data_IF_190546234592
#
_entry.id   IF_190546234592
#
_cell.length_a   1.000
_cell.length_b   1.000
_cell.length_c   1.000
_cell.angle_alpha   90.00
_cell.angle_beta   90.00
_cell.angle_gamma   90.00
#
_symmetry.space_group_name_H-M   'P 1'
#
loop_
_entity.id
_entity.type
_entity.pdbx_description
1 polymer ?
#
# COMPACT_ATOMS: atom_id res chain seq x y z
N UNK A 1 -13.52 2.04 26.44
CA UNK A 1 -11.82 1.29 26.56
C UNK A 1 -11.25 2.55 26.71
N UNK A 2 -9.91 2.66 27.18
CA UNK A 2 -9.02 3.38 27.19
C UNK A 2 -7.40 2.88 26.55
N UNK A 3 -6.96 4.17 25.58
CA UNK A 3 -5.88 3.72 24.96
C UNK A 3 -5.03 4.91 25.49
N UNK A 4 -3.02 4.76 24.69
CA UNK A 4 -2.35 6.19 24.77
C UNK A 4 -3.34 6.73 23.51
N UNK A 5 -2.99 5.80 22.43
CA UNK A 5 -3.33 6.50 21.29
C UNK A 5 -4.43 5.59 20.57
N UNK A 6 -5.30 6.28 19.22
CA UNK A 6 -5.95 5.82 18.63
C UNK A 6 -5.62 6.28 17.18
N UNK A 7 -5.86 5.58 16.32
CA UNK A 7 -5.51 5.36 14.75
C UNK A 7 -6.68 4.83 14.23
N UNK A 8 -7.39 5.63 13.22
CA UNK A 8 -8.24 5.79 12.16
C UNK A 8 -7.53 5.39 11.21
N UNK A 9 -7.79 4.29 10.25
CA UNK A 9 -7.39 3.69 9.43
C UNK A 9 -6.21 2.89 9.55
N UNK A 10 -6.37 1.63 8.75
CA UNK A 10 -5.32 0.55 8.83
C UNK A 10 -4.43 0.38 7.46
N UNK A 11 -4.07 1.54 7.12
CA UNK A 11 -3.34 1.35 5.61
C UNK A 11 -2.10 1.72 6.35
N UNK A 12 -0.87 1.79 5.55
CA UNK A 12 0.70 2.08 5.40
C UNK A 12 0.67 3.23 6.44
N UNK A 13 0.23 4.30 6.46
CA UNK A 13 0.71 5.16 7.25
C UNK A 13 0.62 4.97 8.80
N UNK A 14 -0.47 4.33 8.82
CA UNK A 14 -1.35 4.04 10.12
C UNK A 14 -0.88 2.40 11.11
N UNK A 15 -0.21 1.56 10.08
CA UNK A 15 0.53 0.47 10.66
C UNK A 15 2.07 0.95 11.14
N UNK A 16 2.62 1.83 9.86
CA UNK A 16 3.61 2.78 10.43
C UNK A 16 4.15 3.09 11.88
N UNK A 17 2.76 4.34 11.88
CA UNK A 17 2.70 4.94 12.93
C UNK A 17 2.10 3.91 14.32
N UNK A 18 1.40 3.07 14.00
CA UNK A 18 1.08 2.31 15.62
C UNK A 18 1.98 1.24 16.09
N UNK A 19 2.82 0.55 15.12
CA UNK A 19 4.39 -0.43 15.01
C UNK A 19 5.05 0.71 16.06
N UNK A 20 5.52 1.81 15.39
CA UNK A 20 6.46 2.79 16.43
C UNK A 20 5.91 3.09 17.67
N UNK A 21 4.79 3.74 17.46
CA UNK A 21 4.03 3.70 19.10
C UNK A 21 4.13 2.43 20.21
N UNK A 22 3.66 1.34 19.63
CA UNK A 22 3.79 0.47 20.19
C UNK A 22 5.54 -0.45 20.86
N UNK A 23 6.40 -0.09 20.12
CA UNK A 23 7.64 -0.10 19.73
C UNK A 23 8.27 0.77 21.57
N UNK A 24 7.65 1.68 21.45
CA UNK A 24 8.13 2.91 22.16
C UNK A 24 7.09 2.73 23.89
N UNK A 25 6.29 1.65 23.87
CA UNK A 25 5.35 0.99 25.28
C UNK A 25 4.07 1.73 25.23
N UNK A 26 3.46 2.25 23.82
CA UNK A 26 2.47 3.25 24.22
C UNK A 26 0.91 2.29 23.55
N UNK A 27 0.07 2.16 25.02
CA UNK A 27 -0.81 0.92 24.36
C UNK A 27 -1.69 1.58 23.23
N UNK A 28 -1.94 1.20 22.25
CA UNK A 28 -2.17 1.72 20.92
C UNK A 28 -3.36 1.21 20.67
N UNK A 29 -4.43 1.36 19.41
CA UNK A 29 -5.41 1.21 19.02
C UNK A 29 -5.50 1.46 17.69
N UNK A 30 -5.91 0.76 16.50
CA UNK A 30 -5.82 1.05 14.84
C UNK A 30 -7.43 0.51 14.48
N UNK A 31 -8.21 1.18 14.44
CA UNK A 31 -9.54 1.03 13.93
C UNK A 31 -9.52 1.14 12.13
N UNK A 32 -9.93 -0.08 11.69
CA UNK A 32 -9.55 0.06 10.08
C UNK A 32 -11.01 -0.79 9.64
N UNK A 33 -11.30 -0.59 8.45
CA UNK A 33 -12.51 -0.80 7.53
C UNK A 33 -12.12 -1.98 6.82
N UNK A 34 -10.89 -2.95 6.80
CA UNK A 34 -10.40 -3.70 6.38
C UNK A 34 -9.70 -2.98 5.20
N UNK A 35 -10.15 -2.80 4.08
CA UNK A 35 -9.40 -2.89 3.01
C UNK A 35 -8.81 -1.99 2.67
N UNK A 36 -7.71 -1.23 1.90
CA UNK A 36 -6.59 -0.45 2.26
C UNK A 36 -6.25 -0.05 1.00
N UNK A 37 -5.77 1.14 0.27
CA UNK A 37 -5.25 1.89 -0.84
C UNK A 37 -3.60 0.53 -0.77
N UNK A 38 -2.94 -0.32 0.29
CA UNK A 38 -1.81 -1.17 -0.09
C UNK A 38 -2.24 -2.70 -1.04
N UNK A 39 -3.94 -2.61 -1.41
CA UNK A 39 -4.18 -3.33 -2.28
C UNK A 39 -4.09 -2.69 -3.81
N UNK A 40 -3.21 -1.57 -4.00
CA UNK A 40 -2.96 -1.11 -5.58
C UNK A 40 -1.70 -0.73 -5.24
N UNK A 41 -0.65 -0.98 -4.50
CA UNK A 41 0.48 -0.89 -4.19
C UNK A 41 1.16 -1.43 -5.41
N UNK A 42 2.21 -1.00 -5.66
CA UNK A 42 3.35 -1.56 -6.63
C UNK A 42 4.69 -2.21 -6.37
N UNK A 43 4.51 -1.65 -5.05
CA UNK A 43 5.79 -2.88 -4.21
C UNK A 43 6.86 -1.83 -4.14
N UNK A 44 7.02 -0.93 -4.48
CA UNK A 44 8.13 0.32 -4.59
C UNK A 44 7.48 1.73 -3.80
N UNK A 45 8.37 2.30 -2.94
CA UNK A 45 8.41 3.49 -2.11
C UNK A 45 8.71 4.60 -3.17
N UNK A 46 8.02 5.21 -3.77
CA UNK A 46 8.22 6.63 -4.69
C UNK A 46 8.35 7.70 -3.65
N UNK A 47 9.44 8.74 -4.53
CA UNK A 47 9.40 9.80 -2.69
C UNK A 47 10.66 9.68 -1.96
N UNK A 48 10.63 7.96 -1.61
CA UNK A 48 11.67 8.04 -0.33
C UNK A 48 13.15 7.66 -1.52
N UNK A 49 14.06 8.52 -1.01
CA UNK A 49 15.22 8.43 -1.48
C UNK A 49 16.16 7.40 -0.63
N UNK A 50 17.26 7.58 -0.27
CA UNK A 50 18.11 6.64 0.60
C UNK A 50 16.64 6.43 1.84
N UNK A 51 16.45 5.36 2.27
CA UNK A 51 15.61 4.91 3.59
C UNK A 51 16.76 5.14 4.70
N UNK A 52 15.95 5.63 5.93
CA UNK A 52 16.48 5.56 7.12
C UNK A 52 16.62 4.04 7.93
N UNK A 53 17.24 3.86 8.94
CA UNK A 53 17.84 2.42 9.75
C UNK A 53 16.19 2.25 9.82
N UNK A 54 15.60 3.35 10.77
CA UNK A 54 14.05 2.81 11.68
C UNK A 54 13.19 2.79 10.58
N UNK A 55 13.27 2.93 9.37
CA UNK A 55 12.54 2.47 7.87
C UNK A 55 12.24 0.80 7.66
N UNK A 56 14.06 1.09 7.38
CA UNK A 56 14.67 -0.69 7.14
C UNK A 56 13.98 -1.62 8.51
N UNK A 57 14.34 -0.98 9.55
CA UNK A 57 14.04 -1.91 10.67
C UNK A 57 13.06 -2.65 11.01
N UNK A 58 12.02 -1.48 10.82
CA UNK A 58 10.30 -1.48 11.23
C UNK A 58 10.34 -2.81 9.92
N UNK A 59 10.42 -2.47 8.47
CA UNK A 59 9.62 -3.70 7.93
C UNK A 59 10.43 -4.50 7.89
N UNK A 60 11.44 -5.07 8.33
CA UNK A 60 12.56 -6.50 8.12
C UNK A 60 11.36 -7.21 9.34
N UNK A 61 12.06 -6.29 10.49
CA UNK A 61 11.27 -7.04 11.74
C UNK A 61 9.66 -7.84 11.26
N UNK A 62 8.66 -6.80 10.49
CA UNK A 62 7.51 -7.12 10.17
C UNK A 62 7.95 -8.86 9.04
N UNK A 63 8.81 -9.29 8.52
CA UNK A 63 9.17 -10.08 7.55
C UNK A 63 8.95 -8.99 5.93
N UNK A 64 9.39 -7.92 5.84
CA UNK A 64 9.07 -7.41 4.78
C UNK A 64 10.21 -6.84 4.60
N UNK A 65 11.83 -7.63 4.23
CA UNK A 65 13.10 -6.83 3.68
C UNK A 65 12.84 -5.75 2.63
N UNK A 66 13.53 -4.44 2.43
CA UNK A 66 13.62 -3.82 1.98
C UNK A 66 14.66 -3.66 0.80
N UNK A 67 15.11 -3.50 0.02
CA UNK A 67 16.43 -2.96 -0.78
C UNK A 67 15.96 -1.69 -1.71
N UNK A 68 17.27 -0.86 -1.38
CA UNK A 68 17.49 0.14 -1.98
C UNK A 68 18.79 0.18 -2.75
N UNK A 69 18.57 0.62 -4.08
CA UNK A 69 19.28 0.70 -5.47
C UNK A 69 19.04 1.75 -6.73
N UNK A 70 19.27 2.88 -6.85
CA UNK A 70 18.19 3.61 -7.44
C UNK A 70 18.64 3.45 -9.15
N UNK A 71 17.41 3.04 -9.95
CA UNK A 71 17.46 2.62 -11.30
C UNK A 71 15.39 2.60 -11.70
N UNK A 72 15.37 1.55 -12.48
CA UNK A 72 14.20 2.06 -12.95
C UNK A 72 13.83 0.35 -13.07
N UNK A 73 11.84 0.16 -12.49
CA UNK A 73 11.41 -0.90 -12.35
C UNK A 73 10.42 -1.08 -13.51
N UNK A 74 9.96 -2.73 -13.27
CA UNK A 74 9.31 -2.81 -14.17
C UNK A 74 7.97 -2.44 -13.85
N UNK A 75 7.09 -1.90 -15.16
CA UNK A 75 5.57 -2.10 -15.14
C UNK A 75 4.74 -2.72 -15.73
N UNK A 76 3.51 -3.48 -15.38
CA UNK A 76 2.77 -4.22 -16.06
C UNK A 76 2.67 -4.53 -17.37
N UNK A 77 2.39 -3.17 -18.10
CA UNK A 77 2.45 -3.07 -19.64
C UNK A 77 4.07 -3.16 -20.22
N UNK A 78 4.72 -3.24 -19.72
CA UNK A 78 6.31 -3.89 -20.16
C UNK A 78 7.27 -2.02 -20.43
N UNK A 79 6.56 -0.77 -19.56
CA UNK A 79 7.28 -0.17 -19.64
C UNK A 79 7.82 -0.04 -18.41
N UNK A 80 9.22 1.07 -18.03
CA UNK A 80 9.81 1.16 -16.44
C UNK A 80 9.77 2.50 -16.42
N UNK A 81 10.22 2.46 -15.09
CA UNK A 81 9.80 4.19 -13.99
C UNK A 81 10.74 4.06 -13.12
N UNK A 82 11.02 5.06 -12.99
CA UNK A 82 12.04 5.47 -12.03
C UNK A 82 12.16 4.80 -10.51
N UNK A 83 12.78 4.26 -9.68
CA UNK A 83 12.59 4.02 -8.73
C UNK A 83 13.64 3.46 -7.49
N UNK A 84 13.89 3.86 -6.57
CA UNK A 84 14.88 3.86 -5.46
C UNK A 84 15.03 2.80 -4.28
N UNK A 85 13.58 2.65 -4.01
CA UNK A 85 13.30 1.50 -2.67
C UNK A 85 12.17 0.52 -3.02
N UNK A 86 11.95 -0.51 -3.24
CA UNK A 86 11.06 -1.71 -3.07
C UNK A 86 11.10 -2.55 -2.15
N UNK A 87 9.72 -3.55 -1.87
CA UNK A 87 10.18 -5.07 -1.55
C UNK A 87 11.50 -5.56 -2.19
N UNK A 88 11.84 -6.30 -1.38
CA UNK A 88 12.78 -7.60 -1.57
C UNK A 88 12.51 -8.27 -2.75
N UNK A 89 11.27 -8.65 -3.07
CA UNK A 89 10.86 -9.99 -4.32
C UNK A 89 10.40 -8.14 -5.87
N UNK A 90 10.29 -6.92 -5.56
CA UNK A 90 10.30 -6.62 -6.77
C UNK A 90 11.92 -5.87 -7.51
N UNK A 91 12.00 -6.13 -8.29
CA UNK A 91 13.65 -6.09 -9.17
C UNK A 91 13.64 -4.34 -9.27
N UNK A 92 14.57 -3.94 -8.94
CA UNK A 92 15.34 -1.95 -9.60
C UNK A 92 16.78 -2.75 -10.62
N UNK A 93 16.33 -2.39 -11.49
CA UNK A 93 17.52 -2.33 -12.74
C UNK A 93 17.86 -1.33 -12.87
N UNK A 94 19.50 -0.65 -13.02
CA UNK A 94 20.10 0.66 -13.72
C UNK A 94 19.37 0.74 -14.71
N UNK A 95 19.13 0.28 -15.78
CA UNK A 95 17.90 0.79 -17.19
C UNK A 95 17.33 -0.16 -17.47
N UNK A 96 16.44 0.33 -18.46
CA UNK A 96 15.10 -0.24 -18.97
C UNK A 96 15.11 -1.55 -19.79
N UNK A 97 16.61 -2.69 -19.36
CA UNK A 97 16.86 -3.65 -20.16
C UNK A 97 17.31 -4.38 -18.68
N UNK A 98 16.94 -5.80 -18.83
CA UNK A 98 17.22 -7.10 -18.25
C UNK A 98 17.76 -8.05 -18.42
N UNK A 99 17.51 -8.44 -19.65
CA UNK A 99 17.93 -9.49 -20.31
C UNK A 99 17.80 -9.37 -21.80
N UNK A 100 18.08 -10.45 -22.54
CA UNK A 100 18.24 -10.54 -24.27
C UNK A 100 16.67 -11.32 -24.98
N UNK A 101 16.60 -12.32 -23.86
CA UNK A 101 15.66 -13.05 -23.94
C UNK A 101 14.78 -13.47 -22.92
N UNK A 102 13.11 -13.26 -23.12
CA UNK A 102 12.22 -13.24 -21.93
C UNK A 102 11.73 -14.66 -22.15
N UNK A 103 11.49 -15.12 -21.46
CA UNK A 103 10.12 -16.04 -21.20
C UNK A 103 9.08 -15.22 -20.45
N UNK A 104 8.35 -14.81 -20.94
CA UNK A 104 7.04 -14.27 -20.47
C UNK A 104 5.79 -15.28 -20.16
N UNK A 105 5.82 -15.36 -18.62
CA UNK A 105 4.41 -17.34 -18.55
C UNK A 105 2.85 -16.13 -17.87
N UNK A 106 2.20 -16.99 -18.12
CA UNK A 106 0.67 -16.31 -17.84
C UNK A 106 -0.08 -17.86 -17.32
N UNK A 107 -0.94 -17.57 -16.76
CA UNK A 107 -1.69 -18.59 -16.77
C UNK A 107 -3.65 -18.57 -17.51
N UNK A 108 -3.66 -19.63 -17.78
CA UNK A 108 -5.05 -19.86 -18.68
C UNK A 108 -5.82 -19.19 -18.17
N UNK A 109 -6.90 -18.34 -18.42
CA UNK A 109 -8.09 -17.42 -17.76
C UNK A 109 -7.21 -16.26 -17.08
N UNK A 110 -6.30 -16.49 -16.29
CA UNK A 110 -5.93 -15.27 -15.80
C UNK A 110 -5.67 -13.75 -16.05
N UNK A 111 -6.42 -12.69 -15.60
CA UNK A 111 -7.35 -11.52 -16.17
C UNK A 111 -6.68 -10.27 -15.84
N UNK A 112 -5.86 -10.53 -14.59
CA UNK A 112 -5.07 -9.08 -14.31
C UNK A 112 -3.74 -9.39 -14.19
N UNK A 113 -3.23 -9.60 -15.50
CA UNK A 113 -1.36 -10.51 -16.21
C UNK A 113 -2.08 -9.67 -17.56
N UNK A 114 -1.72 -9.09 -18.54
CA UNK A 114 -1.84 -9.18 -19.68
C UNK A 114 -0.54 -9.44 -20.56
N UNK A 115 -0.30 -10.38 -20.64
CA UNK A 115 1.10 -11.01 -21.41
C UNK A 115 1.82 -10.41 -22.34
N UNK A 116 0.66 -10.02 -23.24
CA UNK A 116 0.82 -9.84 -24.76
C UNK A 116 1.56 -8.44 -24.78
N UNK A 117 0.71 -7.59 -23.71
CA UNK A 117 1.20 -6.17 -23.76
C UNK A 117 2.49 -5.78 -22.77
N UNK A 118 2.62 -6.87 -21.63
CA UNK A 118 3.89 -6.99 -21.19
C UNK A 118 5.41 -7.03 -22.39
N UNK A 119 4.89 -7.87 -23.08
CA UNK A 119 6.26 -8.61 -24.29
C UNK A 119 6.35 -7.69 -25.37
N UNK A 120 5.25 -7.14 -25.74
CA UNK A 120 4.99 -5.76 -26.50
C UNK A 120 5.79 -4.51 -26.25
N UNK A 121 5.77 -4.11 -25.08
CA UNK A 121 6.42 -3.11 -24.51
C UNK A 121 8.03 -3.58 -23.97
N UNK A 122 8.42 -4.71 -23.35
CA UNK A 122 9.43 -5.45 -23.81
C UNK A 122 10.45 -5.31 -25.00
N UNK A 123 9.68 -5.75 -25.76
CA UNK A 123 10.26 -5.66 -26.86
C UNK A 123 10.13 -4.17 -27.68
N UNK A 124 9.64 -3.13 -27.12
CA UNK A 124 10.26 -2.13 -27.50
C UNK A 124 11.49 -1.44 -26.65
N UNK A 125 11.59 -2.16 -25.82
CA UNK A 125 13.08 -2.21 -25.69
C UNK A 125 14.15 -2.91 -25.71
N UNK A 126 14.22 -3.74 -26.64
CA UNK A 126 14.92 -4.07 -27.78
C UNK A 126 15.26 -5.88 -26.79
N UNK A 127 14.28 -6.52 -25.57
CA UNK A 127 14.17 -7.66 -25.21
C UNK A 127 13.35 -8.64 -26.29
N UNK A 128 13.47 -9.63 -26.54
CA UNK A 128 12.53 -10.84 -27.65
C UNK A 128 12.25 -11.19 -26.31
N UNK A 129 11.28 -11.87 -26.73
CA UNK A 129 9.97 -11.97 -25.86
C UNK A 129 9.23 -13.54 -26.28
N UNK A 130 8.85 -14.36 -25.51
CA UNK A 130 8.19 -15.61 -25.72
C UNK A 130 7.13 -15.70 -24.78
N UNK A 131 6.09 -15.66 -25.26
CA UNK A 131 4.80 -15.45 -24.44
C UNK A 131 4.00 -16.53 -24.50
N UNK A 132 4.20 -18.05 -23.03
CA UNK A 132 3.34 -18.71 -22.76
C UNK A 132 1.88 -19.06 -21.68
N UNK A 133 1.03 -19.74 -21.76
CA UNK A 133 0.00 -19.80 -20.92
C UNK A 133 0.43 -21.17 -20.24
N UNK A 134 0.67 -21.33 -18.77
CA UNK A 134 0.84 -22.06 -18.23
C UNK A 134 -0.83 -22.96 -17.89
N UNK A 135 -1.14 -24.43 -18.64
CA UNK A 135 -2.77 -24.89 -18.32
C UNK A 135 -2.64 -25.77 -16.86
N UNK A 136 -2.71 -25.29 -15.74
CA UNK A 136 -3.34 -25.80 -14.46
C UNK A 136 -4.13 -26.36 -14.28
N UNK A 137 -4.91 -27.83 -13.88
CA UNK A 137 -5.70 -28.59 -13.33
C UNK A 137 -6.39 -28.23 -12.09
N UNK A 138 -5.44 -27.18 -11.02
CA UNK A 138 -5.95 -26.73 -9.86
C UNK A 138 -6.40 -25.14 -10.20
N UNK A 139 -6.36 -24.94 -11.15
CA UNK A 139 -7.15 -23.60 -11.56
C UNK A 139 -8.80 -23.32 -12.16
N UNK A 140 -8.85 -24.86 -12.88
CA UNK A 140 -9.63 -25.13 -13.53
C UNK A 140 -11.31 -24.52 -12.50
N UNK A 141 -11.19 -24.77 -11.15
CA UNK A 141 -12.14 -24.42 -10.63
C UNK A 141 -12.52 -22.67 -10.54
N UNK A 142 -11.51 -22.12 -10.57
CA UNK A 142 -11.50 -20.55 -10.90
C UNK A 142 -12.26 -20.28 -12.06
N UNK A 143 -11.78 -21.32 -13.13
CA UNK A 143 -11.79 -20.53 -14.50
C UNK A 143 -13.67 -20.64 -14.46
N UNK A 144 -14.51 -21.86 -13.87
CA UNK A 144 -15.91 -21.93 -13.54
C UNK A 144 -16.58 -20.39 -12.76
N UNK A 145 -15.93 -19.75 -12.31
CA UNK A 145 -16.30 -19.16 -11.35
C UNK A 145 -16.72 -17.66 -11.77
N UNK A 146 -17.96 -17.60 -11.10
CA UNK A 146 -18.30 -16.02 -11.03
C UNK A 146 -17.36 -14.78 -10.73
N UNK A 147 -16.38 -14.80 -10.25
CA UNK A 147 -15.75 -13.84 -9.20
C UNK A 147 -14.83 -13.96 -10.21
N UNK A 148 -14.64 -14.74 -11.53
CA UNK A 148 -13.13 -14.67 -12.36
C UNK A 148 -11.73 -15.27 -11.66
N UNK A 149 -10.46 -15.10 -12.39
CA UNK A 149 -9.09 -15.27 -11.98
C UNK A 149 -8.72 -14.08 -11.81
N UNK A 150 -8.86 -13.63 -10.40
CA UNK A 150 -7.97 -12.38 -9.67
C UNK A 150 -6.55 -12.51 -8.89
N UNK A 151 -6.15 -11.80 -9.25
CA UNK A 151 -4.67 -12.08 -8.68
C UNK A 151 -4.50 -12.32 -7.35
N UNK A 152 -5.44 -11.78 -6.53
CA UNK A 152 -5.66 -12.50 -4.65
C UNK A 152 -6.06 -14.05 -4.97
N UNK A 153 -7.07 -14.15 -6.20
CA UNK A 153 -7.46 -15.65 -5.93
C UNK A 153 -6.46 -16.60 -6.54
N UNK A 154 -5.24 -16.07 -7.59
CA UNK A 154 -4.36 -16.82 -7.82
C UNK A 154 -3.38 -17.03 -7.10
N UNK A 155 -2.78 -16.11 -5.83
CA UNK A 155 -1.89 -16.39 -5.29
C UNK A 155 -2.44 -17.59 -4.32
N UNK A 156 -3.59 -17.14 -3.84
CA UNK A 156 -4.35 -18.71 -2.99
C UNK A 156 -4.25 -19.74 -3.59
N UNK A 157 -4.21 -20.25 -4.68
CA UNK A 157 -3.96 -21.29 -4.98
C UNK A 157 -2.55 -21.40 -5.76
N UNK A 158 -1.94 -20.48 -6.25
CA UNK A 158 -0.76 -20.65 -6.59
C UNK A 158 0.64 -20.76 -5.60
N UNK A 159 0.33 -20.18 -4.58
CA UNK A 159 1.64 -19.46 -3.15
C UNK A 159 1.50 -21.52 -2.98
N UNK A 160 0.82 -22.20 -2.85
CA UNK A 160 0.80 -23.45 -1.73
C UNK A 160 1.68 -24.61 -2.77
N UNK A 161 1.60 -24.14 -4.14
CA UNK A 161 1.89 -25.11 -5.40
C UNK A 161 2.92 -24.81 -6.22
N UNK A 162 3.51 -24.06 -5.68
CA UNK A 162 4.79 -23.24 -6.48
C UNK A 162 6.01 -23.68 -7.22
N UNK A 163 5.90 -25.30 -6.16
CA UNK A 163 7.10 -25.84 -6.94
C UNK A 163 6.69 -26.28 -8.18
N UNK A 164 5.57 -26.76 -8.31
CA UNK A 164 4.46 -27.31 -10.32
C UNK A 164 4.70 -26.27 -10.39
N UNK A 165 4.71 -25.19 -10.31
CA UNK A 165 4.27 -24.19 -11.40
C UNK A 165 6.17 -23.84 -11.77
N UNK A 166 7.20 -23.74 -10.93
CA UNK A 166 8.56 -24.13 -11.44
C UNK A 166 8.92 -25.13 -12.57
N UNK A 167 8.23 -26.28 -12.23
CA UNK A 167 8.51 -28.00 -12.97
C UNK A 167 7.93 -27.15 -13.99
N UNK A 168 6.37 -26.85 -14.34
CA UNK A 168 6.00 -26.23 -15.56
C UNK A 168 6.60 -25.00 -16.56
N UNK A 169 7.18 -24.64 -15.81
CA UNK A 169 8.23 -23.46 -16.29
C UNK A 169 9.69 -23.76 -17.05
N UNK A 170 10.07 -24.98 -15.99
CA UNK A 170 11.30 -25.55 -16.44
C UNK A 170 10.91 -26.41 -17.58
N UNK A 171 10.22 -27.02 -17.86
CA UNK A 171 9.81 -27.85 -18.98
C UNK A 171 9.73 -26.91 -20.10
N UNK A 172 9.04 -25.76 -20.45
CA UNK A 172 8.48 -24.80 -21.46
C UNK A 172 9.87 -23.89 -21.78
N UNK A 173 11.08 -23.97 -20.45
CA UNK A 173 12.14 -22.89 -20.54
C UNK A 173 12.76 -23.75 -21.96
N UNK A 174 13.50 -22.55 -22.80
CA UNK A 174 14.15 -22.59 -23.84
C UNK A 174 15.79 -21.76 -23.87
N UNK A 175 16.28 -21.48 -24.70
CA UNK A 175 17.51 -20.59 -24.77
C UNK A 175 16.99 -18.79 -24.03
N UNK A 176 16.04 -19.12 -23.43
CA UNK A 176 15.82 -17.80 -22.43
C UNK A 176 16.95 -17.68 -21.65
N UNK A 177 17.25 -16.17 -21.06
CA UNK A 177 17.79 -16.13 -19.77
C UNK A 177 17.43 -15.48 -19.00
N UNK A 178 16.11 -15.09 -19.13
CA UNK A 178 15.19 -14.66 -17.86
C UNK A 178 13.89 -15.37 -18.24
N UNK A 179 13.15 -15.49 -17.06
CA UNK A 179 12.11 -15.61 -16.91
C UNK A 179 10.78 -14.45 -16.20
N UNK A 180 9.76 -14.26 -16.71
CA UNK A 180 8.68 -13.19 -16.27
C UNK A 180 7.75 -14.19 -15.93
N UNK A 181 7.20 -13.84 -14.77
CA UNK A 181 6.67 -14.34 -13.71
C UNK A 181 5.15 -12.90 -13.03
N UNK A 182 3.92 -13.55 -13.05
CA UNK A 182 3.19 -12.24 -12.13
C UNK A 182 3.56 -12.15 -10.85
N UNK A 183 3.07 -11.33 -10.15
CA UNK A 183 3.01 -11.11 -9.03
C UNK A 183 1.97 -11.72 -8.43
N UNK A 184 2.02 -12.76 -8.23
CA UNK A 184 1.14 -13.99 -7.57
C UNK A 184 1.66 -14.47 -6.51
N UNK A 185 2.95 -14.51 -6.08
CA UNK A 185 3.55 -15.69 -5.06
C UNK A 185 3.78 -14.84 -4.09
N UNK A 186 3.86 -15.74 -2.76
CA UNK A 186 4.36 -15.44 -1.41
C UNK A 186 3.33 -14.21 -0.83
N UNK A 187 1.75 -14.82 -1.32
CA UNK A 187 0.52 -14.06 -0.34
C UNK A 187 1.16 -14.21 0.89
N UNK A 188 1.35 -15.51 1.23
CA UNK A 188 1.24 -16.20 2.84
C UNK A 188 2.45 -16.18 3.18
N UNK A 189 3.44 -16.89 2.19
CA UNK A 189 5.16 -16.95 3.02
C UNK A 189 5.85 -15.50 1.92
N UNK A 190 6.25 -14.91 2.12
CA UNK A 190 7.15 -14.01 1.74
C UNK A 190 8.33 -14.76 1.14
N UNK A 191 8.77 -15.75 1.53
CA UNK A 191 10.02 -16.39 1.31
C UNK A 191 9.88 -17.31 -0.11
N UNK A 192 8.74 -17.07 -0.82
CA UNK A 192 8.18 -18.10 -1.98
C UNK A 192 8.99 -17.42 -3.11
N UNK A 193 9.10 -16.11 -3.13
CA UNK A 193 9.55 -15.48 -4.73
C UNK A 193 10.99 -15.58 -4.63
N UNK A 194 11.85 -16.00 -3.56
CA UNK A 194 13.25 -15.78 -3.59
C UNK A 194 13.35 -17.79 -3.73
N UNK A 195 13.09 -18.45 -2.70
CA UNK A 195 12.72 -19.85 -3.51
C UNK A 195 12.73 -20.36 -4.84
N UNK A 196 11.30 -19.40 -5.85
CA UNK A 196 11.32 -19.35 -6.84
C UNK A 196 12.77 -19.26 -7.65
N UNK A 197 12.99 -18.20 -7.20
CA UNK A 197 14.32 -17.43 -8.04
C UNK A 197 15.56 -18.52 -8.12
N UNK A 198 15.72 -19.34 -6.68
CA UNK A 198 17.04 -20.38 -6.89
C UNK A 198 16.72 -21.07 -7.48
N UNK A 199 15.19 -22.09 -7.58
CA UNK A 199 15.27 -23.14 -7.99
C UNK A 199 14.99 -22.97 -9.75
N UNK A 200 14.47 -21.82 -10.61
CA UNK A 200 14.83 -21.52 -11.84
C UNK A 200 16.92 -21.19 -12.36
N UNK A 201 16.59 -21.87 -12.79
CA UNK A 201 18.38 -22.03 -13.78
C UNK A 201 18.39 -20.87 -14.68
N UNK A 202 17.75 -20.07 -14.57
CA UNK A 202 17.67 -18.28 -14.94
C UNK A 202 17.50 -17.29 -14.43
N UNK A 203 17.40 -15.99 -14.68
CA UNK A 203 16.78 -14.94 -13.75
C UNK A 203 15.45 -15.00 -13.72
N UNK A 204 14.95 -14.48 -12.88
CA UNK A 204 13.43 -14.34 -13.02
C UNK A 204 12.99 -13.09 -12.02
N UNK A 205 12.01 -12.74 -12.64
CA UNK A 205 11.71 -11.24 -12.92
C UNK A 205 10.08 -11.45 -12.35
N UNK A 206 9.20 -10.53 -11.30
CA UNK A 206 7.97 -10.59 -10.77
C UNK A 206 7.34 -9.45 -11.29
N UNK A 207 6.40 -8.85 -12.73
CA UNK A 207 5.89 -8.04 -13.10
C UNK A 207 4.53 -7.85 -12.23
N UNK A 208 4.48 -7.06 -11.98
CA UNK A 208 3.62 -6.48 -11.26
C UNK A 208 1.76 -6.92 -12.12
N UNK A 209 0.38 -6.65 -11.39
CA UNK A 209 -0.49 -7.06 -12.26
C UNK A 209 -1.69 -6.07 -11.91
N UNK A 210 -2.77 -5.93 -12.66
CA UNK A 210 -3.66 -5.15 -11.83
C UNK A 210 -4.23 -5.45 -10.76
N UNK A 211 -4.67 -4.40 -10.17
CA UNK A 211 -5.03 -4.94 -8.72
C UNK A 211 -6.13 -5.77 -8.51
N UNK A 212 -6.10 -6.78 -7.48
CA UNK A 212 -5.58 -6.41 -6.07
C UNK A 212 -3.76 -6.55 -6.68
N UNK A 213 -3.08 -6.11 -6.12
CA UNK A 213 -1.74 -6.43 -5.52
C UNK A 213 -1.31 -7.27 -4.29
N UNK A 214 -0.77 -8.64 -4.71
CA UNK A 214 -0.03 -9.57 -4.00
C UNK A 214 0.61 -8.80 -2.68
N UNK A 215 1.44 -8.31 -3.25
CA UNK A 215 2.81 -8.18 -2.62
C UNK A 215 2.16 -6.69 -1.29
N UNK A 216 1.21 -6.17 -1.65
CA UNK A 216 0.66 -4.67 -1.23
C UNK A 216 -0.23 -5.46 0.01
N UNK A 217 -1.05 -6.37 -0.55
CA UNK A 217 -2.08 -7.08 0.78
C UNK A 217 -1.31 -7.85 1.38
N UNK A 218 0.18 -8.84 1.31
CA UNK A 218 1.23 -9.17 2.05
C UNK A 218 1.68 -8.35 2.96
N UNK A 219 2.03 -7.16 2.26
CA UNK A 219 2.19 -5.99 3.50
C UNK A 219 1.51 -5.75 4.51
N UNK A 220 0.22 -5.34 3.65
CA UNK A 220 -0.62 -5.04 4.63
C UNK A 220 -0.77 -5.97 6.32
N UNK A 221 -0.88 -7.10 5.86
CA UNK A 221 -1.22 -8.33 6.41
C UNK A 221 0.08 -8.61 7.61
N UNK A 222 1.46 -8.46 6.92
CA UNK A 222 2.78 -8.67 7.75
C UNK A 222 2.57 -7.54 9.31
N UNK A 223 2.45 -6.24 8.34
CA UNK A 223 2.35 -5.43 9.33
C UNK A 223 1.58 -5.09 10.40
N UNK A 224 0.17 -5.29 10.13
CA UNK A 224 -0.58 -5.80 10.97
C UNK A 224 -0.18 -6.96 11.86
N UNK A 225 -0.26 -8.04 11.43
CA UNK A 225 0.07 -9.23 12.22
C UNK A 225 1.77 -8.59 13.24
N UNK A 226 2.46 -7.57 12.84
CA UNK A 226 3.85 -7.13 13.37
C UNK A 226 2.89 -6.71 14.78
N UNK A 227 1.78 -5.65 14.37
CA UNK A 227 1.38 -4.22 15.33
C UNK A 227 0.87 -5.30 16.29
N UNK A 228 -0.10 -6.78 16.10
CA UNK A 228 -0.66 -7.19 17.06
C UNK A 228 0.24 -8.04 18.11
N UNK A 229 0.98 -8.81 17.42
CA UNK A 229 2.59 -9.45 18.22
C UNK A 229 3.28 -8.06 19.29
N UNK A 230 3.28 -6.88 18.97
CA UNK A 230 3.74 -6.08 20.09
C UNK A 230 2.55 -5.78 20.94
N UNK A 231 1.84 -6.10 20.65
CA UNK A 231 0.22 -5.88 22.13
C UNK A 231 -0.67 -4.88 21.39
N UNK A 232 -0.60 -3.95 19.92
CA UNK A 232 -1.22 -3.51 19.31
C UNK A 232 -2.97 -4.00 18.84
N UNK A 233 -3.90 -3.02 19.32
CA UNK A 233 -5.59 -3.85 19.42
C UNK A 233 -5.97 -3.36 17.87
N UNK A 234 -6.29 -4.23 17.09
CA UNK A 234 -6.33 -3.64 15.56
C UNK A 234 -7.98 -4.10 15.22
N UNK A 235 -8.81 -3.47 15.52
CA UNK A 235 -10.33 -3.55 15.28
C UNK A 235 -10.43 -3.39 13.28
N UNK A 236 -10.88 -4.57 13.38
CA UNK A 236 -10.85 -4.49 11.93
C UNK A 236 -11.94 -4.55 11.56
N UNK A 237 -12.77 -4.30 10.17
CA UNK A 237 -13.76 -4.34 9.66
C UNK A 237 -14.73 -3.21 10.79
N UNK A 238 -14.99 -2.34 11.41
CA UNK A 238 -15.09 -0.97 11.80
C UNK A 238 -14.60 0.32 11.33
N UNK A 239 -15.57 1.52 11.93
CA UNK A 239 -15.55 2.53 11.32
C UNK A 239 -15.32 3.25 12.44
N UNK A 240 -14.75 4.77 12.54
CA UNK A 240 -15.31 5.89 13.05
C UNK A 240 -16.07 6.19 12.91
N UNK A 241 -17.10 6.79 13.65
CA UNK A 241 -18.70 7.51 12.96
C UNK A 241 -18.37 8.67 13.39
N UNK A 242 -17.88 9.35 14.63
CA UNK A 242 -18.04 10.56 15.59
C UNK A 242 -17.09 11.06 16.51
N UNK A 243 -16.81 12.10 16.93
CA UNK A 243 -15.88 12.46 18.07
C UNK A 243 -16.41 12.89 19.10
N UNK A 244 -16.12 12.74 20.32
CA UNK A 244 -16.56 14.07 21.50
C UNK A 244 -15.12 14.93 21.59
N UNK A 245 -15.86 15.95 21.49
CA UNK A 245 -14.73 17.13 21.54
C UNK A 245 -14.74 17.95 22.40
N UNK A 246 -13.77 18.46 22.99
CA UNK A 246 -13.95 19.43 24.16
C UNK A 246 -12.60 20.63 24.31
N UNK A 247 -13.31 22.01 23.64
CA UNK A 247 -12.06 22.72 23.46
C UNK A 247 -11.57 22.74 22.16
N UNK A 248 -10.85 22.42 22.39
CA UNK A 248 -9.36 22.08 21.72
C UNK A 248 -8.99 20.63 21.39
N UNK A 249 -9.56 19.83 22.51
CA UNK A 249 -9.07 18.22 22.46
C UNK A 249 -10.24 17.12 22.27
N UNK A 250 -10.08 16.39 21.92
CA UNK A 250 -10.62 15.15 21.43
C UNK A 250 -10.31 14.18 22.44
N UNK A 251 -11.30 13.95 23.37
CA UNK A 251 -11.91 13.55 24.34
C UNK A 251 -12.19 11.56 23.85
N UNK A 252 -12.44 11.06 22.75
CA UNK A 252 -12.85 9.76 22.71
C UNK A 252 -13.66 10.25 21.18
N UNK A 253 -13.86 8.65 20.71
CA UNK A 253 -14.55 8.54 19.42
C UNK A 253 -15.25 7.10 19.38
N UNK A 254 -16.73 7.39 18.96
CA UNK A 254 -17.68 6.46 18.42
C UNK A 254 -17.80 5.79 17.33
N UNK A 255 -17.77 4.40 17.57
CA UNK A 255 -17.23 3.18 15.86
C UNK A 255 -18.68 2.48 16.13
N UNK A 256 -19.31 2.20 14.82
CA UNK A 256 -20.16 1.39 13.81
C UNK A 256 -20.46 0.34 15.23
N UNK A 257 -19.31 -0.70 15.30
CA UNK A 257 -19.37 -2.02 15.97
C UNK A 257 -19.76 -1.72 17.40
N UNK A 258 -19.50 -0.71 18.56
CA UNK A 258 -19.13 -0.86 19.90
C UNK A 258 -20.50 0.53 20.44
N UNK A 259 -21.78 0.63 19.00
CA UNK A 259 -22.80 1.39 19.43
C UNK A 259 -22.57 2.36 20.29
N UNK A 260 -22.84 2.58 21.64
CA UNK A 260 -22.87 3.54 22.56
C UNK A 260 -21.53 3.67 23.27
N UNK A 261 -20.88 2.57 23.54
CA UNK A 261 -19.70 2.64 23.68
C UNK A 261 -18.45 3.71 22.90
N UNK A 262 -17.62 4.65 23.76
CA UNK A 262 -16.81 5.34 23.70
C UNK A 262 -15.49 4.77 23.08
N UNK A 263 -14.46 5.02 22.64
CA UNK A 263 -12.48 4.29 22.78
C UNK A 263 -12.17 6.17 23.14
N UNK A 264 -11.74 6.23 24.31
CA UNK A 264 -10.98 7.47 25.21
C UNK A 264 -9.93 7.55 24.64
N UNK A 265 -8.90 8.41 24.11
CA UNK A 265 -7.29 7.77 24.31
C UNK A 265 -6.65 9.32 24.26
N UNK A 266 -5.58 9.63 24.78
CA UNK A 266 -4.92 10.33 25.33
C UNK A 266 -4.42 11.30 23.76
N UNK A 267 -4.15 10.60 22.60
CA UNK A 267 -3.99 10.88 21.70
C UNK A 267 -4.63 10.50 20.63
N UNK A 268 -4.76 10.87 19.06
CA UNK A 268 -5.65 10.29 18.10
C UNK A 268 -4.98 10.79 16.54
N UNK A 269 -5.69 9.64 15.95
CA UNK A 269 -4.27 9.76 14.40
C UNK A 269 -5.57 9.64 13.19
N UNK A 270 -5.70 10.72 12.51
CA UNK A 270 -6.17 10.28 11.25
C UNK A 270 -5.42 9.63 9.70
N UNK A 271 -5.45 8.32 9.79
CA UNK A 271 -5.22 7.82 8.48
C UNK A 271 -5.94 7.29 7.66
N UNK A 272 -7.11 7.86 7.66
CA UNK A 272 -8.32 7.23 6.87
C UNK A 272 -7.79 7.64 5.31
N UNK A 273 -6.83 7.27 5.20
CA UNK A 273 -6.52 7.66 3.53
C UNK A 273 -7.63 9.42 2.63
N UNK A 274 -7.06 9.31 1.55
CA UNK A 274 -7.98 10.47 0.75
C UNK A 274 -9.26 9.67 0.00
N UNK A 275 -9.62 9.99 -0.85
CA UNK A 275 -11.19 9.81 -2.03
C UNK A 275 -11.11 8.39 -2.07
N UNK A 276 -10.16 7.75 -2.30
CA UNK A 276 -10.23 6.35 -2.94
C UNK A 276 -11.03 5.18 -1.31
N UNK A 277 -10.06 6.27 -0.14
CA UNK A 277 -10.40 4.88 1.09
C UNK A 277 -11.84 5.83 2.01
N UNK A 278 -12.26 6.91 1.17
CA UNK A 278 -13.50 7.56 1.72
C UNK A 278 -13.12 8.42 3.09
N UNK A 279 -11.84 8.60 3.07
CA UNK A 279 -11.43 9.62 4.42
C UNK A 279 -11.56 10.74 3.78
N UNK A 280 -11.86 11.41 2.47
CA UNK A 280 -12.43 12.41 2.27
C UNK A 280 -13.65 12.01 1.63
N UNK A 281 -14.07 13.11 0.97
CA UNK A 281 -15.46 12.98 -0.05
C UNK A 281 -15.59 14.32 -0.54
N UNK A 282 -16.22 14.31 -1.49
CA UNK A 282 -16.39 15.16 -2.20
C UNK A 282 -18.42 14.99 -3.13
N UNK A 283 -19.20 15.92 -2.78
CA UNK A 283 -20.15 16.66 -3.36
C UNK A 283 -20.06 17.88 -3.99
N UNK A 284 -21.62 18.08 -4.88
CA UNK A 284 -21.41 19.13 -5.53
C UNK A 284 -21.09 20.57 -5.35
N UNK A 285 -21.08 20.58 -4.27
CA UNK A 285 -20.58 22.27 -2.75
C UNK A 285 -19.67 21.95 -2.15
N UNK A 286 -18.43 21.04 -2.31
CA UNK A 286 -17.46 21.19 -1.97
C UNK A 286 -16.88 19.59 -1.30
N UNK A 287 -15.91 19.94 -1.00
CA UNK A 287 -14.94 18.41 -0.33
C UNK A 287 -14.34 18.61 1.30
N UNK A 288 -15.22 17.35 1.57
CA UNK A 288 -15.07 17.47 2.93
C UNK A 288 -15.01 16.12 3.86
N UNK A 289 -13.95 16.06 5.38
CA UNK A 289 -13.79 14.75 6.22
C UNK A 289 -15.21 14.59 6.79
N UNK A 290 -15.31 13.29 6.76
CA UNK A 290 -16.70 12.61 6.99
C UNK A 290 -16.89 12.37 8.86
N UNK A 291 -16.14 12.52 9.59
CA UNK A 291 -15.88 12.13 10.58
C UNK A 291 -15.80 12.87 11.53
N UNK A 292 -15.05 13.84 11.72
CA UNK A 292 -15.03 15.13 12.98
C UNK A 292 -15.32 16.46 11.89
N UNK A 293 -15.38 16.46 10.75
CA UNK A 293 -15.89 17.80 9.75
C UNK A 293 -14.89 18.70 10.14
N UNK A 294 -13.23 18.28 9.56
CA UNK A 294 -12.20 18.67 9.51
C UNK A 294 -11.96 19.95 8.05
N UNK A 295 -11.26 20.98 9.14
CA UNK A 295 -11.12 22.09 7.51
C UNK A 295 -10.40 21.33 6.60
N UNK A 296 -10.60 21.09 5.06
CA UNK A 296 -10.19 20.73 4.07
C UNK A 296 -9.57 22.32 2.80
N UNK A 297 -8.48 22.15 2.36
CA UNK A 297 -8.21 22.61 1.30
C UNK A 297 -8.53 22.34 0.54
N UNK A 298 -9.40 22.80 -0.56
CA UNK A 298 -9.49 22.39 -1.85
C UNK A 298 -9.96 24.20 -2.65
N UNK A 299 -9.89 24.11 -4.08
CA UNK A 299 -10.37 25.32 -4.77
C UNK A 299 -12.18 25.43 -4.34
N UNK A 300 -12.53 26.75 -4.47
CA UNK A 300 -13.97 26.85 -4.26
C UNK A 300 -14.92 27.11 -5.91
N UNK A 301 -14.05 27.10 -6.90
CA UNK A 301 -14.04 26.56 -8.10
C UNK A 301 -14.03 25.39 -8.73
N UNK A 302 -15.87 25.03 -8.67
CA UNK A 302 -15.76 23.04 -8.85
C UNK A 302 -14.69 23.09 -10.53
N UNK A 303 -14.51 23.83 -11.11
CA UNK A 303 -14.24 23.89 -12.21
C UNK A 303 -13.21 23.65 -12.27
N UNK A 304 -12.49 24.62 -11.34
CA UNK A 304 -10.56 24.34 -11.00
C UNK A 304 -9.82 22.55 -10.34
N UNK A 305 -11.11 21.56 -10.00
CA UNK A 305 -10.77 20.53 -9.35
C UNK A 305 -10.44 19.39 -10.40
N UNK A 306 -9.90 20.16 -11.55
CA UNK A 306 -9.83 18.70 -12.44
C UNK A 306 -9.17 19.17 -14.04
N UNK A 307 -8.36 18.79 -14.59
CA UNK A 307 -8.22 19.09 -15.49
C UNK A 307 -8.91 18.45 -16.99
N UNK A 308 -9.10 18.69 -18.39
CA UNK A 308 -9.70 18.09 -18.80
C UNK A 308 -9.07 16.73 -19.83
N UNK A 309 -7.42 17.24 -19.93
CA UNK A 309 -6.71 16.09 -20.14
C UNK A 309 -6.37 15.33 -18.88
N UNK A 310 -7.15 13.88 -19.52
CA UNK A 310 -6.81 13.02 -17.96
C UNK A 310 -5.26 12.73 -17.46
N UNK A 311 -4.18 12.69 -18.89
CA UNK A 311 -3.14 12.92 -18.77
C UNK A 311 -2.29 14.08 -17.90
N UNK A 312 -2.91 15.35 -18.10
CA UNK A 312 -2.40 16.18 -16.77
C UNK A 312 -2.63 16.21 -15.48
N UNK A 313 -1.99 16.60 -14.54
CA UNK A 313 -2.15 16.21 -12.90
C UNK A 313 -3.14 17.16 -12.33
N UNK A 314 -4.16 16.27 -11.71
CA UNK A 314 -5.30 16.54 -11.30
C UNK A 314 -5.53 17.21 -10.07
N UNK A 315 -6.24 18.61 -9.95
CA UNK A 315 -5.64 19.59 -8.89
C UNK A 315 -6.43 18.63 -7.88
N UNK A 316 -7.52 17.87 -7.65
CA UNK A 316 -8.07 17.63 -6.33
C UNK A 316 -7.38 16.36 -5.88
N UNK A 317 -6.19 16.32 -6.42
CA UNK A 317 -5.39 14.84 -5.91
C UNK A 317 -4.66 15.82 -5.22
N UNK A 318 -4.17 16.89 -4.83
CA UNK A 318 -3.97 17.79 -4.10
C UNK A 318 -4.45 18.42 -2.85
N UNK A 319 -5.61 17.95 -2.91
CA UNK A 319 -6.66 18.46 -1.87
C UNK A 319 -6.69 17.43 -0.46
N UNK A 320 -6.56 18.16 0.59
CA UNK A 320 -6.84 17.39 2.00
C UNK A 320 -6.58 18.52 3.39
N UNK A 321 -6.78 17.79 4.16
CA UNK A 321 -7.02 17.86 5.92
C UNK A 321 -5.75 18.86 5.72
N UNK A 322 -6.39 20.41 6.34
CA UNK A 322 -5.75 21.56 7.00
C UNK A 322 -5.17 20.97 8.40
N UNK A 323 -3.49 21.05 8.58
CA UNK A 323 -3.19 20.69 9.53
C UNK A 323 -1.56 22.18 9.65
N UNK A 324 -1.90 22.33 10.91
CA UNK A 324 -0.41 23.04 11.62
C UNK A 324 1.44 22.48 11.13
N UNK A 325 2.23 22.59 11.51
CA UNK A 325 3.50 22.29 11.13
C UNK A 325 4.14 20.84 11.83
N UNK A 326 2.96 20.92 13.07
CA UNK A 326 2.85 19.41 13.70
C UNK A 326 2.25 18.66 13.40
N UNK A 327 1.15 18.62 12.40
CA UNK A 327 0.46 17.64 11.49
C UNK A 327 -1.00 17.30 12.52
N UNK A 328 -1.47 18.99 13.39
CA UNK A 328 -1.89 18.57 14.15
C UNK A 328 -3.50 19.06 13.24
N UNK A 329 -4.52 18.43 13.23
CA UNK A 329 -5.32 18.77 12.34
C UNK A 329 -6.46 19.86 12.47
N UNK A 330 -7.12 20.64 11.76
CA UNK A 330 -7.41 22.35 11.60
C UNK A 330 -9.21 21.77 11.87
N UNK A 331 -9.77 22.16 12.87
CA UNK A 331 -11.67 22.20 12.75
C UNK A 331 -11.84 23.30 13.45
N UNK A 332 -13.03 24.17 12.31
CA UNK A 332 -13.59 25.17 12.49
C UNK A 332 -12.18 26.84 12.37
N UNK A 333 -11.09 26.58 12.04
CA UNK A 333 -9.59 27.07 11.95
C UNK A 333 -9.73 27.19 13.53
N UNK A 334 -9.60 26.37 14.39
CA UNK A 334 -8.98 25.97 15.31
C UNK A 334 -8.50 24.67 15.44
N UNK A 335 -7.06 24.41 15.75
CA UNK A 335 -6.01 23.37 15.74
C UNK A 335 -6.28 22.46 16.92
N UNK A 336 -6.82 21.16 16.86
CA UNK A 336 -6.71 19.81 18.02
C UNK A 336 -5.38 19.58 18.35
N UNK A 337 -5.08 20.11 19.25
CA UNK A 337 -4.12 19.86 19.53
C UNK A 337 -2.89 18.32 20.21
N UNK A 338 -4.46 17.45 20.02
CA UNK A 338 -4.06 15.87 20.28
C UNK A 338 -4.62 15.16 19.06
N UNK A 339 -5.33 16.13 18.36
CA UNK A 339 -5.28 15.02 17.00
C UNK A 339 -4.57 15.15 15.87
N UNK A 340 -4.04 14.38 15.12
CA UNK A 340 -3.05 14.40 13.99
C UNK A 340 -3.56 13.67 12.35
N UNK A 341 -3.03 14.32 11.81
CA UNK A 341 -3.58 13.80 10.16
C UNK A 341 -2.51 13.56 9.60
N UNK A 342 -2.33 12.06 8.81
CA UNK A 342 -1.37 11.22 8.37
C UNK A 342 -1.89 10.49 7.26
N UNK A 343 -0.90 10.86 6.06
CA UNK A 343 -1.08 9.90 4.84
C UNK A 343 -1.62 10.75 3.71
N UNK A 344 -2.19 9.72 2.98
CA UNK A 344 -2.86 10.53 1.77
C UNK A 344 -4.25 11.36 2.36
N UNK A 345 -4.70 11.34 3.77
CA UNK A 345 -5.85 12.28 3.81
C UNK A 345 -5.16 13.71 4.04
N UNK A 346 -4.19 14.03 4.12
CA UNK A 346 -3.10 15.14 4.07
C UNK A 346 -3.07 15.54 2.47
N UNK A 347 -3.83 15.17 1.63
CA UNK A 347 -3.95 15.36 0.13
C UNK A 347 -2.37 15.41 -0.64
N UNK A 348 -1.62 16.19 -1.12
CA UNK A 348 -0.61 16.30 -2.26
C UNK A 348 -0.06 14.41 -2.55
N UNK A 349 -1.19 13.77 -3.15
CA UNK A 349 -0.95 12.41 -3.63
C UNK A 349 -1.19 12.70 -4.49
N UNK A 350 -0.09 11.92 -5.61
CA UNK A 350 0.21 11.42 -6.92
C UNK A 350 0.29 9.51 -6.59
N UNK A 351 -0.90 9.08 -6.95
CA UNK A 351 -1.04 7.82 -6.56
C UNK A 351 -0.45 6.96 -8.10
N UNK A 352 -0.57 7.62 -8.84
CA UNK A 352 -0.19 7.28 -9.99
C UNK A 352 1.53 7.35 -10.55
N UNK A 353 1.88 7.96 -9.96
CA UNK A 353 3.70 8.10 -9.85
C UNK A 353 4.14 7.63 -8.24
N UNK A 354 3.01 7.20 -7.34
CA UNK A 354 3.90 6.19 -6.27
C UNK A 354 3.82 6.97 -5.36
N UNK A 355 3.79 8.32 -5.46
CA UNK A 355 4.20 9.68 -4.42
C UNK A 355 3.47 8.53 -2.93
N UNK A 356 2.49 8.14 -2.73
CA UNK A 356 1.53 7.90 -1.32
C UNK A 356 2.49 7.19 -0.68
N UNK A 357 3.15 6.24 -0.57
CA UNK A 357 4.03 5.51 0.15
C UNK A 357 5.16 6.17 0.72
N UNK A 358 5.51 7.26 0.17
CA UNK A 358 6.75 8.38 1.62
C UNK A 358 5.73 9.09 1.84
N UNK A 359 4.78 9.94 1.27
CA UNK A 359 4.26 10.53 2.28
C UNK A 359 3.38 10.55 3.72
N UNK A 360 2.60 8.51 3.24
CA UNK A 360 2.51 7.62 3.99
C UNK A 360 3.89 7.36 5.86
N UNK A 361 4.78 7.17 5.16
CA UNK A 361 5.45 6.71 6.21
C UNK A 361 6.22 8.27 6.98
N UNK A 362 6.32 9.53 6.19
CA UNK A 362 7.17 10.61 6.72
C UNK A 362 5.84 11.19 7.69
N UNK A 363 5.15 11.41 7.11
CA UNK A 363 3.83 11.67 7.76
C UNK A 363 3.72 10.89 8.96
N UNK A 364 3.44 9.55 9.19
CA UNK A 364 3.24 8.77 10.22
C UNK A 364 4.58 8.87 11.35
N UNK A 365 5.77 9.43 10.93
CA UNK A 365 7.07 9.50 11.90
C UNK A 365 7.20 10.69 12.63
N UNK A 366 6.39 11.54 11.32
CA UNK A 366 6.55 13.25 12.30
C UNK A 366 5.43 13.13 13.15
N UNK A 367 4.57 12.61 13.39
CA UNK A 367 3.38 12.37 14.33
C UNK A 367 3.74 11.01 14.92
N UNK A 368 4.62 10.32 15.28
CA UNK A 368 5.25 9.47 16.20
C UNK A 368 5.81 10.81 17.07
N UNK A 369 6.78 11.55 16.62
CA UNK A 369 7.77 11.56 16.87
C UNK A 369 7.33 12.60 18.14
N UNK A 370 6.48 13.76 17.57
CA UNK A 370 5.68 14.72 18.01
C UNK A 370 4.68 14.10 19.48
N UNK A 371 3.85 12.86 19.29
CA UNK A 371 3.64 12.60 20.43
C UNK A 371 4.80 12.00 21.42
N UNK A 372 5.22 11.32 20.95
CA UNK A 372 6.63 10.98 22.21
C UNK A 372 7.39 12.04 22.67
N UNK A 373 7.42 13.07 22.34
CA UNK A 373 8.27 14.47 22.99
C UNK A 373 7.41 14.85 23.57
N UNK A 374 5.98 15.13 23.31
CA UNK A 374 4.88 15.63 24.07
C UNK A 374 4.69 14.76 25.73
N UNK A 375 4.93 13.78 25.41
CA UNK A 375 4.52 12.76 26.81
C UNK A 375 6.30 12.61 27.72
N UNK A 376 7.09 13.37 27.65
CA UNK A 376 8.53 13.40 27.54
C UNK A 376 8.29 14.70 28.87
N UNK A 377 7.64 15.60 28.41
CA UNK A 377 7.27 17.03 29.38
C UNK A 377 6.43 16.77 30.20
N UNK A 378 6.19 15.46 30.54
CA UNK A 378 5.04 16.14 32.03
C UNK A 378 5.23 14.33 32.37
#
# INVERSE_FOLDING_TARGET
>A
MKFDTVIIGGGLAGLVAGISLQKEGRNTAIISTGQNALHFFSGSFESIGKPSDRLVTLFAEAGIPLHYKEGVRLMPLGTFRPSALALEDIDIFPEPRFAGKVLVVNFMGYHDFFAPFLAEGLEKQGIECRVRLLNLPELEALQRSQSGMRSSQMARILDPIWEKVVQEVRLILRDEDCVVLPQVFGMYDPSVPGLIREELPVRVVFAGTLPPSVPGMRTQQLLGRRFEKLGGRLLKGDNVLNARIDGNRVLSVGTKNLDRHQIQARNFILASGGYFSKGLKSNPFGIYEPVLGLDVEFDSDRNAWYDASFAADQPYMSYGVRTDAQLHAIRQGVTLENFYAIGSVLGATHPELGFGGGLAIRSAFTAVDSILQSASEL
#
